data_IF_577517296258
#
_entry.id   IF_577517296258
#
_cell.length_a   1.000
_cell.length_b   1.000
_cell.length_c   1.000
_cell.angle_alpha   90.00
_cell.angle_beta   90.00
_cell.angle_gamma   90.00
#
_symmetry.space_group_name_H-M   'P 1'
#
loop_
_entity.id
_entity.type
_entity.pdbx_description
1 polymer ?
#
# COMPACT_ATOMS: atom_id res chain seq x y z
N UNK A 1 25.12 25.77 52.41
CA UNK A 1 24.26 25.47 51.97
C UNK A 1 23.75 26.13 50.36
N UNK A 2 25.36 26.39 50.08
CA UNK A 2 24.78 26.98 48.48
C UNK A 2 25.42 25.60 47.35
N UNK A 3 26.19 24.77 47.69
CA UNK A 3 26.56 23.95 46.65
C UNK A 3 25.11 22.70 46.32
N UNK A 4 24.31 22.72 47.86
CA UNK A 4 23.15 21.41 47.11
C UNK A 4 21.87 21.84 46.49
N UNK A 5 21.85 23.10 45.99
CA UNK A 5 20.81 24.57 45.26
C UNK A 5 21.67 24.26 44.20
N UNK A 6 22.53 24.01 43.77
CA UNK A 6 23.02 24.05 42.23
C UNK A 6 22.84 22.69 41.77
N UNK A 7 23.39 21.61 42.48
CA UNK A 7 23.20 20.04 41.75
C UNK A 7 21.82 19.45 41.44
N UNK A 8 20.76 20.26 42.98
CA UNK A 8 19.32 20.25 42.02
C UNK A 8 18.84 20.69 40.93
N UNK A 9 19.58 21.90 40.40
CA UNK A 9 19.02 22.84 38.66
C UNK A 9 19.35 22.23 38.14
N UNK A 10 20.63 21.56 38.12
CA UNK A 10 21.43 20.85 36.41
C UNK A 10 20.67 19.50 36.02
N UNK A 11 19.84 18.95 37.45
CA UNK A 11 19.21 17.63 37.19
C UNK A 11 17.85 17.82 36.58
N UNK A 12 17.10 18.80 36.66
CA UNK A 12 15.91 18.87 35.56
C UNK A 12 16.05 19.76 34.06
N UNK A 13 17.20 19.85 33.49
CA UNK A 13 17.47 20.13 32.05
C UNK A 13 17.46 18.65 31.28
N UNK A 14 17.59 17.21 31.83
CA UNK A 14 17.71 16.33 30.88
C UNK A 14 16.56 15.57 30.39
N UNK A 15 15.05 16.10 30.30
CA UNK A 15 14.35 15.05 29.62
C UNK A 15 13.37 16.33 28.98
N UNK A 16 13.98 16.91 28.23
CA UNK A 16 13.73 16.92 26.28
C UNK A 16 13.17 15.85 25.82
N UNK A 17 12.84 15.16 26.30
CA UNK A 17 11.96 14.43 25.55
C UNK A 17 11.55 14.89 23.87
N UNK A 18 12.57 14.21 23.32
CA UNK A 18 12.51 14.61 21.68
C UNK A 18 11.04 13.90 21.40
N UNK A 19 10.23 14.30 21.28
CA UNK A 19 8.82 13.78 21.24
C UNK A 19 8.99 13.91 19.63
N UNK A 20 10.14 13.28 18.81
CA UNK A 20 10.10 13.22 17.05
C UNK A 20 8.87 13.26 16.41
N UNK A 21 8.25 14.39 16.37
CA UNK A 21 7.48 14.40 14.91
C UNK A 21 7.01 13.08 14.54
N UNK A 22 6.15 12.55 14.69
CA UNK A 22 5.71 11.02 14.15
C UNK A 22 5.23 11.73 12.96
N UNK A 23 5.02 11.34 11.83
CA UNK A 23 4.45 11.35 10.47
C UNK A 23 3.17 10.89 10.40
N UNK A 24 2.04 11.28 9.47
CA UNK A 24 0.78 11.25 9.31
C UNK A 24 0.02 10.07 9.44
N UNK A 25 1.47 8.85 9.05
CA UNK A 25 0.85 7.21 9.01
C UNK A 25 1.17 6.85 10.29
N UNK A 26 1.90 7.51 11.49
CA UNK A 26 2.58 6.84 12.38
C UNK A 26 1.38 6.06 13.10
N UNK A 27 0.54 6.16 13.16
CA UNK A 27 -0.77 5.16 13.61
C UNK A 27 -0.69 3.67 12.87
N UNK A 28 -0.08 3.39 12.19
CA UNK A 28 -0.57 2.23 11.32
C UNK A 28 1.66 1.61 11.14
N UNK A 29 2.40 2.24 12.22
CA UNK A 29 3.75 1.61 11.72
C UNK A 29 3.48 0.16 13.09
N UNK A 30 2.79 0.31 14.14
CA UNK A 30 2.51 -0.87 14.88
C UNK A 30 1.92 -1.91 14.21
N UNK A 31 1.23 -1.45 13.22
CA UNK A 31 0.53 -3.03 12.54
C UNK A 31 1.54 -2.90 11.13
N UNK A 32 2.71 -2.78 10.76
CA UNK A 32 3.94 -2.75 10.01
C UNK A 32 5.03 -3.42 10.01
N UNK A 33 4.66 -3.59 11.88
CA UNK A 33 6.22 -4.06 12.65
C UNK A 33 7.32 -3.21 12.74
N UNK A 34 6.68 -1.75 12.65
CA UNK A 34 8.01 -1.04 13.01
C UNK A 34 9.31 -0.96 11.70
N UNK A 35 8.27 -1.06 10.54
CA UNK A 35 9.01 -0.96 9.12
C UNK A 35 8.69 -0.27 7.90
N UNK A 36 9.72 0.11 7.20
CA UNK A 36 8.77 0.82 6.17
C UNK A 36 7.78 -0.12 5.63
N UNK A 37 6.24 0.50 4.79
CA UNK A 37 5.27 -0.43 4.53
C UNK A 37 4.28 0.85 3.44
N UNK A 38 3.41 0.00 2.14
CA UNK A 38 2.66 0.24 1.77
C UNK A 38 1.66 0.93 2.55
N UNK A 39 0.38 1.79 1.97
CA UNK A 39 -0.75 2.08 3.01
C UNK A 39 -1.80 2.49 1.60
N UNK A 40 -2.97 1.68 1.64
CA UNK A 40 -3.73 1.82 0.42
C UNK A 40 -4.73 2.52 1.07
N UNK A 41 -5.46 3.65 0.71
CA UNK A 41 -6.63 4.32 1.00
C UNK A 41 -7.11 4.14 -0.44
N UNK A 42 -8.21 3.41 -0.89
CA UNK A 42 -9.46 2.76 -1.58
C UNK A 42 -10.00 4.07 -1.73
N UNK A 43 -10.52 5.06 -0.96
CA UNK A 43 -11.31 5.98 -0.67
C UNK A 43 -10.65 7.53 -1.56
N UNK A 44 -9.72 7.13 -1.37
CA UNK A 44 -8.51 8.29 -1.92
C UNK A 44 -7.93 8.37 -3.15
N UNK A 45 -7.79 6.79 -3.78
CA UNK A 45 -7.44 5.89 -4.42
C UNK A 45 -5.89 6.19 -4.56
N UNK A 46 -5.02 6.37 -3.30
CA UNK A 46 -3.93 6.33 -3.41
C UNK A 46 -3.47 5.08 -2.87
N UNK A 47 -1.73 5.06 -3.18
CA UNK A 47 -0.65 4.34 -2.64
C UNK A 47 0.25 5.26 -2.38
N UNK A 48 0.26 5.32 -0.57
CA UNK A 48 1.51 5.63 -0.16
C UNK A 48 2.51 4.53 0.66
N UNK A 49 3.96 4.50 0.03
CA UNK A 49 5.11 4.17 0.34
C UNK A 49 5.22 4.93 1.69
N UNK A 50 5.72 4.15 3.04
CA UNK A 50 5.45 5.20 4.55
C UNK A 50 6.67 4.61 4.79
N UNK A 51 7.52 5.11 5.86
CA UNK A 51 8.95 5.09 6.34
C UNK A 51 8.32 4.33 7.83
N UNK A 52 9.31 4.34 8.48
CA UNK A 52 9.50 3.08 9.58
C UNK A 52 8.74 4.74 11.00
N UNK A 53 9.03 5.72 10.80
CA UNK A 53 8.44 6.69 11.24
C UNK A 53 6.76 7.44 11.16
N UNK A 54 6.44 6.93 9.84
CA UNK A 54 4.84 6.77 9.58
C UNK A 54 5.22 8.32 9.01
N UNK A 55 6.16 8.40 7.96
CA UNK A 55 6.27 9.86 6.83
C UNK A 55 6.07 9.20 5.67
N UNK A 56 5.18 10.02 4.64
CA UNK A 56 5.35 9.83 3.38
C UNK A 56 6.29 9.74 2.39
N UNK A 57 6.92 8.74 2.32
CA UNK A 57 8.27 8.29 1.40
C UNK A 57 7.60 8.63 -0.39
N UNK A 58 6.79 8.26 -0.52
CA UNK A 58 6.23 8.78 -1.60
C UNK A 58 4.37 7.99 -1.86
N UNK A 59 3.90 9.13 -2.70
CA UNK A 59 2.15 8.95 -2.90
C UNK A 59 2.19 8.67 -4.73
N UNK A 60 1.57 7.75 -4.96
CA UNK A 60 0.93 7.52 -6.30
C UNK A 60 -0.46 7.00 -6.51
N UNK A 61 -0.89 7.81 -7.53
CA UNK A 61 -2.57 7.69 -7.79
C UNK A 61 -2.72 5.75 -8.12
N UNK A 62 -3.68 5.36 -8.24
CA UNK A 62 -4.11 4.03 -8.37
C UNK A 62 -5.20 4.01 -8.78
N UNK A 63 -5.60 3.12 -9.41
CA UNK A 63 -7.24 2.51 -9.12
C UNK A 63 -7.58 0.95 -8.90
N UNK A 64 -8.32 0.92 -7.92
CA UNK A 64 -8.58 -0.30 -7.35
C UNK A 64 -9.89 -0.75 -7.72
N UNK A 65 -10.83 -1.73 -6.89
CA UNK A 65 -11.92 -2.43 -7.47
C UNK A 65 -13.37 -1.97 -7.85
N UNK A 66 -14.08 -2.25 -8.32
CA UNK A 66 -15.40 -1.65 -8.71
C UNK A 66 -16.31 -1.06 -7.63
N UNK A 67 -16.38 -2.33 -6.97
CA UNK A 67 -17.23 -1.90 -5.89
C UNK A 67 -16.27 -1.99 -4.16
N UNK A 68 -17.55 -1.68 -3.50
CA UNK A 68 -16.95 -1.08 -2.26
C UNK A 68 -17.15 -2.70 -1.53
N UNK A 69 -16.23 -2.62 -0.21
CA UNK A 69 -16.18 -2.92 0.99
C UNK A 69 -15.05 -4.37 0.67
N UNK A 70 -15.01 -4.96 1.58
CA UNK A 70 -14.00 -6.24 1.55
C UNK A 70 -14.27 -7.41 0.54
N UNK A 71 -13.15 -7.76 0.30
CA UNK A 71 -13.27 -9.21 -0.81
C UNK A 71 -13.54 -10.49 0.17
N UNK A 72 -14.76 -10.57 0.12
CA UNK A 72 -15.57 -11.98 0.31
C UNK A 72 -14.90 -13.76 -0.15
N UNK A 73 -15.40 -13.37 -1.65
CA UNK A 73 -15.09 -14.44 -2.72
C UNK A 73 -14.49 -14.07 -3.87
N UNK A 74 -14.44 -15.32 -4.85
CA UNK A 74 -13.62 -15.25 -5.98
C UNK A 74 -15.17 -14.27 -7.07
N UNK A 75 -14.52 -13.13 -7.95
CA UNK A 75 -15.22 -12.74 -8.72
C UNK A 75 -16.32 -11.57 -8.36
N UNK A 76 -16.25 -11.47 -6.79
CA UNK A 76 -16.82 -10.27 -6.53
C UNK A 76 -16.17 -9.06 -7.21
N UNK A 77 -15.28 -8.93 -7.60
CA UNK A 77 -14.71 -7.64 -7.90
C UNK A 77 -14.57 -6.23 -6.60
N UNK A 78 -14.24 -6.77 -5.19
CA UNK A 78 -13.53 -6.10 -4.14
C UNK A 78 -12.26 -6.58 -4.04
N UNK A 79 -11.49 -5.39 -3.49
CA UNK A 79 -9.94 -5.66 -3.09
C UNK A 79 -10.28 -6.12 -1.94
N UNK A 80 -9.30 -6.20 -1.15
CA UNK A 80 -9.14 -6.64 0.05
C UNK A 80 -8.56 -6.00 0.98
N UNK A 81 -9.32 -6.33 2.33
CA UNK A 81 -9.02 -5.31 3.52
C UNK A 81 -7.96 -5.97 4.19
N UNK A 82 -7.15 -5.26 5.60
CA UNK A 82 -6.62 -5.67 5.98
C UNK A 82 -4.72 -5.61 5.71
N UNK A 83 -4.35 -6.31 6.60
CA UNK A 83 -3.00 -6.60 6.73
C UNK A 83 -1.98 -6.96 5.94
N UNK A 84 -1.29 -7.48 4.84
CA UNK A 84 -0.87 -8.13 4.21
C UNK A 84 0.82 -7.95 3.59
N UNK A 85 1.61 -8.92 3.09
CA UNK A 85 2.67 -8.51 2.59
C UNK A 85 2.46 -8.61 1.27
N UNK A 86 3.90 -8.62 0.49
CA UNK A 86 4.19 -8.91 -0.95
C UNK A 86 4.98 -10.41 -0.38
N UNK A 87 4.56 -11.30 -1.21
CA UNK A 87 4.96 -11.93 -1.37
C UNK A 87 5.66 -13.03 -2.73
N UNK A 88 5.35 -12.05 -3.82
CA UNK A 88 6.54 -12.31 -5.04
C UNK A 88 6.05 -10.89 -6.00
N UNK A 89 7.47 -11.17 -6.67
CA UNK A 89 7.69 -9.90 -7.40
C UNK A 89 7.91 -10.66 -8.86
N UNK A 90 6.89 -10.47 -9.76
CA UNK A 90 6.76 -10.80 -10.84
C UNK A 90 6.91 -10.28 -12.08
N UNK A 91 7.70 -10.65 -13.08
CA UNK A 91 7.85 -9.90 -14.27
C UNK A 91 6.98 -10.20 -15.09
N UNK A 92 5.63 -9.01 -15.54
CA UNK A 92 4.18 -9.19 -15.95
C UNK A 92 4.40 -9.22 -17.33
N UNK A 93 4.99 -8.44 -18.10
CA UNK A 93 5.28 -7.89 -19.30
C UNK A 93 4.58 -8.85 -20.56
N UNK A 94 4.52 -10.39 -20.17
CA UNK A 94 3.40 -11.49 -21.04
C UNK A 94 2.29 -11.93 -20.74
N UNK A 95 2.32 -11.79 -19.47
CA UNK A 95 1.18 -12.00 -18.36
C UNK A 95 0.10 -11.74 -19.60
N UNK A 96 -1.31 -12.54 -19.48
CA UNK A 96 -2.47 -12.48 -20.38
C UNK A 96 -3.73 -12.41 -19.22
N UNK A 97 -4.77 -11.58 -19.43
CA UNK A 97 -5.81 -11.70 -18.89
C UNK A 97 -7.07 -11.27 -19.52
N UNK A 98 -7.95 -11.97 -19.53
CA UNK A 98 -9.40 -11.77 -20.63
C UNK A 98 -10.11 -11.08 -19.62
N UNK A 99 -10.60 -10.06 -19.69
CA UNK A 99 -11.68 -9.16 -18.72
C UNK A 99 -13.25 -9.96 -18.85
N UNK A 100 -13.32 -10.32 -19.71
CA UNK A 100 -14.76 -11.26 -20.54
C UNK A 100 -15.38 -10.03 -20.71
N UNK A 101 -14.99 -8.66 -21.30
CA UNK A 101 -15.83 -7.52 -22.28
C UNK A 101 -16.22 -8.01 -23.82
N UNK A 102 -15.59 -9.26 -24.10
CA UNK A 102 -15.94 -9.41 -25.13
C UNK A 102 -14.63 -8.99 -26.46
N UNK A 103 -13.72 -8.58 -26.16
CA UNK A 103 -12.58 -8.28 -26.53
C UNK A 103 -11.84 -9.39 -26.71
N UNK A 104 -11.51 -10.53 -25.77
CA UNK A 104 -10.70 -11.26 -25.78
C UNK A 104 -9.68 -10.97 -24.84
N UNK A 105 -8.88 -11.66 -24.79
CA UNK A 105 -7.45 -12.08 -23.68
C UNK A 105 -6.12 -10.94 -24.18
N UNK A 106 -5.76 -9.68 -23.43
CA UNK A 106 -5.00 -8.76 -23.47
C UNK A 106 -3.31 -9.58 -22.73
N UNK A 107 -2.72 -9.27 -23.72
CA UNK A 107 -1.60 -9.67 -23.84
C UNK A 107 -0.64 -8.22 -22.91
N UNK A 108 -0.30 -8.25 -21.67
CA UNK A 108 0.64 -7.38 -21.03
C UNK A 108 -0.31 -6.69 -19.72
N UNK A 109 -1.50 -7.08 -19.85
CA UNK A 109 -2.35 -6.70 -19.02
C UNK A 109 -2.61 -6.02 -17.47
N UNK A 110 -1.27 -6.48 -17.09
CA UNK A 110 -0.79 -6.20 -15.59
C UNK A 110 0.47 -5.38 -15.71
N UNK A 111 0.92 -5.27 -17.09
CA UNK A 111 1.61 -3.82 -17.16
C UNK A 111 3.35 -4.60 -17.50
N UNK A 112 4.32 -3.57 -16.81
CA UNK A 112 5.83 -4.54 -16.39
C UNK A 112 6.06 -5.43 -15.36
N UNK A 113 5.57 -5.12 -14.45
CA UNK A 113 5.49 -5.59 -12.83
C UNK A 113 4.17 -6.08 -12.27
N UNK A 114 3.99 -7.47 -11.02
CA UNK A 114 3.03 -7.42 -10.59
C UNK A 114 3.84 -7.78 -9.35
N UNK A 115 3.43 -7.02 -8.14
CA UNK A 115 3.56 -8.00 -7.14
C UNK A 115 2.73 -8.29 -5.88
N UNK A 116 2.47 -9.57 -5.90
CA UNK A 116 1.61 -10.67 -5.56
C UNK A 116 1.57 -10.47 -3.99
N UNK A 117 0.30 -10.06 -3.70
CA UNK A 117 0.14 -10.03 -2.03
C UNK A 117 -0.15 -11.21 -1.36
N UNK A 118 -0.25 -11.82 -0.12
CA UNK A 118 -0.20 -12.88 0.48
C UNK A 118 -2.27 -12.81 1.59
N UNK A 119 -2.98 -12.71 0.49
CA UNK A 119 -4.17 -12.77 0.97
C UNK A 119 -4.80 -14.17 1.25
N UNK A 120 -5.25 -14.59 2.26
CA UNK A 120 -5.88 -15.47 2.86
C UNK A 120 -6.67 -16.40 1.79
N UNK A 121 -6.89 -17.02 1.14
CA UNK A 121 -8.08 -17.49 0.27
C UNK A 121 -7.78 -16.98 -1.30
N UNK A 122 -7.23 -15.89 -1.56
CA UNK A 122 -7.04 -15.18 -2.65
C UNK A 122 -5.72 -15.25 -3.34
N UNK A 123 -5.34 -15.83 -4.54
CA UNK A 123 -3.97 -16.31 -4.57
C UNK A 123 -3.45 -15.04 -5.63
N UNK A 124 -4.55 -14.32 -6.34
CA UNK A 124 -4.62 -13.70 -7.67
C UNK A 124 -4.50 -12.05 -7.10
N UNK A 125 -4.27 -11.56 -5.94
CA UNK A 125 -4.50 -10.51 -5.04
C UNK A 125 -3.13 -9.97 -5.55
N UNK A 126 -3.06 -8.43 -6.19
CA UNK A 126 -1.58 -7.76 -6.26
C UNK A 126 -1.96 -5.97 -6.89
N UNK A 127 -0.63 -6.02 -6.68
CA UNK A 127 -0.25 -4.45 -7.35
C UNK A 127 0.57 -4.60 -8.44
N UNK A 128 0.18 -4.01 -9.23
CA UNK A 128 0.62 -3.92 -10.62
C UNK A 128 0.21 -2.76 -11.79
N UNK A 129 1.36 -2.99 -13.10
CA UNK A 129 0.91 -2.32 -13.83
C UNK A 129 -0.40 -1.82 -14.54
N UNK A 130 0.01 -1.23 -15.86
CA UNK A 130 -1.34 -1.49 -16.26
C UNK A 130 -1.76 -1.14 -18.38
N UNK A 131 -2.03 -2.15 -18.99
CA UNK A 131 -2.45 -1.86 -20.28
C UNK A 131 -3.11 -0.38 -20.64
N UNK A 132 -4.16 -0.02 -19.57
CA UNK A 132 -5.01 0.62 -19.83
C UNK A 132 -4.62 2.05 -18.40
N UNK A 133 -3.95 3.00 -19.33
CA UNK A 133 -2.98 3.93 -17.96
C UNK A 133 -4.38 5.28 -17.93
N UNK A 134 -5.55 5.19 -18.65
CA UNK A 134 -7.08 6.37 -18.37
C UNK A 134 -7.42 6.05 -17.20
N UNK A 135 -7.35 4.58 -16.53
CA UNK A 135 -8.00 3.97 -15.63
C UNK A 135 -7.95 4.26 -14.30
N UNK A 136 -6.42 5.01 -14.18
CA UNK A 136 -6.07 5.18 -13.00
C UNK A 136 -6.94 6.91 -12.36
N UNK A 137 -6.86 6.55 -10.99
CA UNK A 137 -7.94 7.41 -10.26
C UNK A 137 -9.26 6.92 -10.53
N UNK A 138 -9.56 6.44 -10.89
CA UNK A 138 -10.85 5.53 -11.06
C UNK A 138 -10.90 4.20 -10.20
N UNK A 139 -12.31 3.06 -10.10
CA UNK A 139 -12.75 2.26 -9.88
C UNK A 139 -13.06 1.29 -10.74
N UNK A 140 -11.92 0.58 -10.90
CA UNK A 140 -11.79 -0.14 -12.60
C UNK A 140 -11.31 -1.29 -12.62
N UNK A 141 -10.65 -1.88 -11.31
CA UNK A 141 -10.58 -3.07 -11.45
C UNK A 141 -11.51 -4.69 -10.83
N UNK A 142 -10.87 -5.91 -11.19
CA UNK A 142 -11.40 -7.14 -10.77
C UNK A 142 -11.36 -7.09 -8.67
N UNK A 143 -10.17 -6.31 -8.45
CA UNK A 143 -9.98 -6.51 -6.90
C UNK A 143 -8.40 -6.34 -6.83
N UNK A 144 -7.48 -6.37 -7.85
CA UNK A 144 -6.32 -5.48 -7.64
C UNK A 144 -6.08 -4.32 -7.60
N UNK A 145 -4.82 -3.61 -7.22
CA UNK A 145 -4.44 -2.18 -7.14
C UNK A 145 -3.59 -1.68 -8.13
N UNK A 146 -3.72 -1.15 -9.24
CA UNK A 146 -3.71 -0.72 -10.24
C UNK A 146 -2.55 0.65 -10.42
N UNK A 147 -1.51 0.41 -10.78
CA UNK A 147 -0.93 1.74 -10.90
C UNK A 147 -0.12 2.06 -12.80
N UNK A 148 0.23 3.27 -12.94
CA UNK A 148 1.00 3.44 -14.00
C UNK A 148 2.10 2.94 -13.87
N UNK A 149 2.43 2.33 -15.49
CA UNK A 149 3.63 1.45 -15.96
C UNK A 149 5.19 1.96 -15.03
N UNK A 150 5.04 3.35 -15.51
CA UNK A 150 6.36 3.80 -14.26
C UNK A 150 6.21 3.79 -12.52
N UNK A 151 4.78 4.08 -12.16
CA UNK A 151 5.23 4.29 -11.20
C UNK A 151 5.37 3.15 -10.00
N UNK A 152 4.91 1.86 -10.79
CA UNK A 152 5.06 0.22 -10.71
C UNK A 152 6.46 0.13 -10.75
N UNK A 153 7.14 0.57 -11.61
CA UNK A 153 8.54 0.14 -12.09
C UNK A 153 9.61 1.31 -10.69
N UNK A 154 9.04 2.20 -10.64
CA UNK A 154 9.54 3.10 -9.39
C UNK A 154 8.96 2.32 -7.96
N UNK A 155 7.82 1.69 -7.28
CA UNK A 155 7.22 1.51 -6.64
C UNK A 155 8.20 -0.17 -6.49
N UNK A 156 8.53 -0.30 -6.94
CA UNK A 156 9.28 -2.16 -7.11
C UNK A 156 10.44 -1.86 -6.99
N UNK A 157 11.33 -0.59 -7.14
CA UNK A 157 12.88 -0.31 -6.57
C UNK A 157 12.75 -0.42 -5.01
N UNK A 158 11.88 0.41 -5.04
CA UNK A 158 11.90 0.55 -3.20
C UNK A 158 11.43 -0.47 -2.32
N UNK A 159 10.65 -1.90 -2.67
CA UNK A 159 9.86 -2.86 -2.11
C UNK A 159 10.62 -3.85 -2.01
N UNK A 160 10.66 -4.65 -1.27
CA UNK A 160 11.06 -6.38 -1.21
C UNK A 160 10.10 -7.31 -0.98
N UNK A 161 10.05 -8.71 -0.74
CA UNK A 161 9.20 -9.45 -0.38
C UNK A 161 9.65 -9.50 1.09
N UNK A 162 8.41 -9.60 1.82
CA UNK A 162 7.78 -9.31 2.87
C UNK A 162 7.69 -8.15 3.41
N UNK A 163 7.89 -6.74 2.28
CA UNK A 163 7.25 -5.61 2.85
C UNK A 163 5.78 -5.85 3.29
N UNK A 164 5.22 -5.21 3.98
CA UNK A 164 4.07 -5.19 4.69
C UNK A 164 3.16 -4.21 4.05
N UNK A 165 1.83 -4.40 3.38
CA UNK A 165 0.36 -3.54 2.93
C UNK A 165 -0.55 -3.29 3.28
N UNK A 166 -0.95 -2.62 3.69
CA UNK A 166 -2.09 -2.00 4.88
C UNK A 166 -3.27 -1.70 3.69
N UNK A 167 -4.29 -2.46 3.40
CA UNK A 167 -5.41 -1.86 2.94
C UNK A 167 -6.62 -1.51 3.65
N UNK A 168 -6.87 -0.05 3.83
CA UNK A 168 -7.92 0.60 4.05
C UNK A 168 -9.10 0.01 4.09
N UNK A 169 -10.16 0.05 5.26
CA UNK A 169 -11.39 -0.48 5.01
C UNK A 169 -11.97 0.74 3.56
N UNK A 170 -13.20 0.60 2.73
CA UNK A 170 -14.07 1.81 2.58
C UNK A 170 -14.41 2.73 3.60
N UNK A 171 -14.82 3.39 3.73
CA UNK A 171 -15.97 4.36 3.90
C UNK A 171 -17.32 4.08 3.94
N UNK A 172 -17.70 3.56 2.56
CA UNK A 172 -18.74 3.14 1.98
C UNK A 172 -18.77 1.76 2.20
N UNK A 173 -20.30 1.33 2.48
CA UNK A 173 -20.18 0.12 2.25
C UNK A 173 -21.86 0.02 1.57
N UNK A 174 -21.85 -0.99 0.38
CA UNK A 174 -23.07 -1.30 -0.51
C UNK A 174 -24.09 -2.07 0.29
#
# INVERSE_FOLDING_TARGET
>A
MTEMRIKLMLALLLVCSSALAQGPFSSYCKQAGDAPFILISKDNLTLDLVDANGESIKQYRIACSKYYGNKLKKGDNKTPEGTFKINELLNSKSLTHDFRDGKGPIRGAYGPWFLRLSVPGFIDIGIHGTHLPESIGTRATEGCIRLRNEDILDLKERVKLGTPVIILPDSKTE
#
